data_IF_987239673790
#
_entry.id   IF_987239673790
#
_cell.length_a   1.000
_cell.length_b   1.000
_cell.length_c   1.000
_cell.angle_alpha   90.00
_cell.angle_beta   90.00
_cell.angle_gamma   90.00
#
_symmetry.space_group_name_H-M   'P 1'
#
loop_
_entity.id
_entity.type
_entity.pdbx_description
1 polymer ?
#
# COMPACT_ATOMS: atom_id res chain seq x y z
N UNK A 1 94.37 -22.38 -7.39
CA UNK A 1 93.04 -22.62 -8.81
C UNK A 1 92.40 -23.55 -8.33
N UNK A 2 91.30 -23.44 -8.18
CA UNK A 2 90.15 -24.86 -7.92
C UNK A 2 90.36 -25.64 -8.73
N UNK A 3 91.17 -26.98 -8.59
CA UNK A 3 91.22 -28.27 -9.52
C UNK A 3 89.78 -28.69 -9.41
N UNK A 4 88.90 -28.45 -10.44
CA UNK A 4 87.77 -29.14 -10.70
C UNK A 4 87.75 -30.75 -11.00
N UNK A 5 87.50 -30.93 -9.99
CA UNK A 5 87.18 -32.55 -10.20
C UNK A 5 86.25 -33.36 -10.82
N UNK A 6 85.40 -33.29 -12.00
CA UNK A 6 84.47 -34.02 -12.41
C UNK A 6 83.36 -35.31 -11.82
N UNK A 7 83.93 -35.89 -11.48
CA UNK A 7 83.51 -37.30 -10.78
C UNK A 7 82.78 -36.20 -9.44
N UNK A 8 83.56 -35.66 -8.47
CA UNK A 8 83.13 -34.67 -7.26
C UNK A 8 81.35 -34.04 -7.48
N UNK A 9 81.62 -33.43 -8.55
CA UNK A 9 80.87 -32.78 -9.12
C UNK A 9 79.22 -33.24 -9.61
N UNK A 10 79.28 -34.59 -10.62
CA UNK A 10 78.70 -35.71 -11.25
C UNK A 10 77.86 -35.85 -9.83
N UNK A 11 78.90 -36.63 -8.71
CA UNK A 11 77.99 -36.85 -7.59
C UNK A 11 77.26 -36.00 -6.80
N UNK A 12 77.13 -34.68 -6.46
CA UNK A 12 76.72 -33.55 -5.96
C UNK A 12 75.43 -33.33 -6.64
N UNK A 13 75.34 -33.33 -8.36
CA UNK A 13 74.70 -32.94 -8.69
C UNK A 13 73.60 -34.15 -8.78
N UNK A 14 73.73 -35.42 -8.35
CA UNK A 14 72.86 -36.45 -8.39
C UNK A 14 72.53 -36.38 -6.76
N UNK A 15 72.92 -36.11 -5.82
CA UNK A 15 72.48 -35.53 -4.71
C UNK A 15 71.47 -34.28 -4.90
N UNK A 16 71.85 -33.57 -5.51
CA UNK A 16 70.69 -32.49 -5.73
C UNK A 16 69.50 -32.81 -6.71
N UNK A 17 69.56 -33.63 -7.64
CA UNK A 17 67.98 -33.96 -8.04
C UNK A 17 67.55 -34.79 -7.24
N UNK A 18 68.34 -35.80 -6.71
CA UNK A 18 67.42 -36.33 -5.48
C UNK A 18 67.00 -35.72 -4.71
N UNK A 19 67.55 -34.43 -4.19
CA UNK A 19 66.97 -33.47 -2.84
C UNK A 19 65.74 -33.33 -3.56
N UNK A 20 66.05 -32.71 -4.32
CA UNK A 20 64.65 -31.89 -5.71
C UNK A 20 63.76 -32.93 -5.58
N UNK A 21 63.54 -34.21 -6.10
CA UNK A 21 62.71 -34.75 -6.05
C UNK A 21 61.95 -35.15 -4.76
N UNK A 22 62.72 -35.58 -3.72
CA UNK A 22 62.17 -35.21 -2.08
C UNK A 22 61.64 -34.48 -1.89
N UNK A 23 62.15 -33.40 -2.40
CA UNK A 23 61.29 -31.94 -1.96
C UNK A 23 60.02 -31.21 -2.67
N UNK A 24 59.92 -32.19 -3.80
CA UNK A 24 58.89 -32.02 -5.08
C UNK A 24 57.42 -32.62 -4.02
N UNK A 25 57.61 -33.55 -3.74
CA UNK A 25 56.36 -34.21 -2.92
C UNK A 25 56.14 -33.54 -1.60
N UNK A 26 56.88 -33.54 -0.95
CA UNK A 26 57.19 -33.38 0.65
C UNK A 26 56.72 -31.82 1.06
N UNK A 27 57.48 -30.59 0.29
CA UNK A 27 57.33 -29.33 -0.25
C UNK A 27 56.63 -28.74 -0.52
N UNK A 28 57.07 -28.72 -2.14
CA UNK A 28 56.40 -28.04 -3.39
C UNK A 28 54.88 -28.36 -3.60
N UNK A 29 54.31 -29.64 -3.70
CA UNK A 29 52.98 -30.25 -3.47
C UNK A 29 52.18 -29.43 -2.62
N UNK A 30 52.56 -29.43 -1.13
CA UNK A 30 51.22 -29.37 0.02
C UNK A 30 51.50 -27.51 -0.01
N UNK A 31 52.75 -26.95 -0.51
CA UNK A 31 52.74 -25.46 -0.69
C UNK A 31 51.70 -24.77 -1.22
N UNK A 32 52.02 -25.33 -2.31
CA UNK A 32 51.46 -24.70 -4.10
C UNK A 32 49.65 -25.33 -3.67
N UNK A 33 49.59 -26.20 -3.17
CA UNK A 33 48.00 -27.08 -3.39
C UNK A 33 47.77 -25.93 -1.85
N UNK A 34 48.24 -25.48 -0.93
CA UNK A 34 47.65 -24.47 0.31
C UNK A 34 47.81 -23.16 -0.35
N UNK A 35 48.21 -22.82 -1.55
CA UNK A 35 48.25 -21.59 -1.70
C UNK A 35 46.59 -21.58 -2.87
N UNK A 36 46.46 -22.95 -3.88
CA UNK A 36 45.28 -22.73 -5.05
C UNK A 36 44.34 -22.87 -3.82
N UNK A 37 44.45 -23.25 -2.91
CA UNK A 37 42.81 -23.65 -1.71
C UNK A 37 42.69 -22.07 -0.67
N UNK A 38 43.99 -21.51 -0.60
CA UNK A 38 43.32 -20.24 -0.27
C UNK A 38 43.37 -19.40 -1.58
N UNK A 39 43.08 -19.65 -2.89
CA UNK A 39 42.56 -18.45 -3.99
C UNK A 39 41.34 -19.01 -3.79
N UNK A 40 41.18 -20.32 -4.23
CA UNK A 40 39.86 -20.69 -4.20
C UNK A 40 39.10 -20.21 -2.94
N UNK A 41 38.85 -20.05 -2.72
CA UNK A 41 38.55 -19.71 -0.50
C UNK A 41 38.37 -18.23 -0.94
N UNK A 42 39.49 -17.36 -1.28
CA UNK A 42 39.16 -15.61 -1.03
C UNK A 42 38.48 -15.82 -2.43
N UNK A 43 38.11 -16.07 -3.30
CA UNK A 43 37.61 -16.38 -4.58
C UNK A 43 35.60 -16.28 -4.31
N UNK A 44 36.04 -17.64 -3.62
CA UNK A 44 34.31 -17.98 -3.40
C UNK A 44 33.89 -17.03 -1.86
N UNK A 45 34.74 -16.51 -1.02
CA UNK A 45 34.39 -15.79 -0.18
C UNK A 45 33.81 -14.27 -0.90
N UNK A 46 34.24 -14.10 -1.33
CA UNK A 46 34.18 -12.60 -2.62
C UNK A 46 33.53 -12.81 -3.36
N UNK A 47 32.67 -13.39 -4.11
CA UNK A 47 31.79 -13.97 -4.80
C UNK A 47 30.90 -14.26 -4.04
N UNK A 48 30.58 -14.51 -2.93
CA UNK A 48 29.70 -14.48 -1.62
C UNK A 48 28.70 -13.56 -1.10
N UNK A 49 30.06 -12.91 -1.12
CA UNK A 49 29.62 -11.44 -0.41
C UNK A 49 29.14 -10.35 -1.82
N UNK A 50 29.24 -10.29 -2.77
CA UNK A 50 28.86 -9.33 -4.14
C UNK A 50 27.56 -9.94 -3.55
N UNK A 51 27.25 -11.37 -4.14
CA UNK A 51 25.95 -12.09 -4.19
C UNK A 51 24.78 -11.43 -3.01
N UNK A 52 25.26 -11.72 -1.93
CA UNK A 52 24.64 -11.09 -0.72
C UNK A 52 24.45 -10.27 -0.43
N UNK A 53 25.46 -8.97 -1.11
CA UNK A 53 24.99 -7.65 -1.53
C UNK A 53 24.53 -7.24 -2.03
N UNK A 54 24.18 -7.79 -3.18
CA UNK A 54 23.27 -8.11 -4.29
C UNK A 54 21.41 -8.09 -4.09
N UNK A 55 21.65 -9.49 -3.10
CA UNK A 55 20.42 -9.68 -2.98
C UNK A 55 19.68 -9.47 -2.43
N UNK A 56 20.84 -7.96 -1.24
CA UNK A 56 20.10 -7.33 -0.14
C UNK A 56 19.24 -6.07 -0.50
N UNK A 57 19.78 -5.41 -1.58
CA UNK A 57 19.40 -4.39 -2.58
C UNK A 57 18.56 -4.61 -3.41
N UNK A 58 18.66 -6.12 -4.09
CA UNK A 58 17.23 -6.45 -4.50
C UNK A 58 15.60 -7.04 -3.92
N UNK A 59 16.32 -7.63 -2.54
CA UNK A 59 14.97 -7.26 -1.95
C UNK A 59 14.76 -6.34 -1.01
N UNK A 60 15.78 -5.08 -0.74
CA UNK A 60 15.18 -4.06 -0.08
C UNK A 60 14.14 -2.86 -1.22
N UNK A 61 14.60 -3.44 -2.57
CA UNK A 61 13.79 -2.75 -4.04
C UNK A 61 12.28 -3.65 -3.87
N UNK A 62 12.54 -4.50 -4.17
CA UNK A 62 10.99 -5.64 -3.96
C UNK A 62 10.10 -4.92 -2.66
N UNK A 63 10.84 -4.89 -1.50
CA UNK A 63 9.67 -4.34 -0.29
C UNK A 63 9.55 -3.21 -0.45
N UNK A 64 10.53 -2.15 -1.19
CA UNK A 64 10.07 -0.42 -1.25
C UNK A 64 8.81 -0.45 -2.27
N UNK A 65 9.37 -1.44 -4.05
CA UNK A 65 8.30 -1.41 -4.72
C UNK A 65 6.49 -2.19 -4.20
N UNK A 66 6.43 -3.20 -3.06
CA UNK A 66 5.00 -3.42 -2.48
C UNK A 66 4.80 -2.80 -1.83
N UNK A 67 5.84 -1.77 -0.82
CA UNK A 67 4.93 -0.92 0.02
C UNK A 67 4.36 0.29 -0.92
N UNK A 68 5.08 0.96 -2.03
CA UNK A 68 4.22 2.32 -3.03
C UNK A 68 3.32 1.36 -3.91
N UNK A 69 3.18 -0.05 -4.15
CA UNK A 69 1.67 0.03 -4.58
C UNK A 69 0.94 -0.50 -2.88
N UNK A 70 0.78 -0.81 -1.91
CA UNK A 70 0.35 -0.89 -0.88
C UNK A 70 -0.15 0.50 -0.47
N UNK A 71 0.56 2.08 -0.72
CA UNK A 71 0.18 3.01 0.07
C UNK A 71 -0.75 3.46 -1.49
N UNK A 72 -0.75 3.22 -3.07
CA UNK A 72 -0.97 3.83 -4.33
C UNK A 72 -3.03 2.90 -3.91
N UNK A 73 -2.65 1.71 -3.77
CA UNK A 73 -3.64 1.00 -3.36
C UNK A 73 -5.02 1.56 -2.66
N UNK A 74 -3.94 1.70 -1.08
CA UNK A 74 -4.68 2.13 0.04
C UNK A 74 -5.31 3.61 -0.42
N UNK A 75 -4.75 4.70 -0.86
CA UNK A 75 -5.01 6.04 -1.39
C UNK A 75 -6.54 5.65 -2.76
N UNK A 76 -6.48 5.00 -3.75
CA UNK A 76 -7.36 4.55 -4.40
C UNK A 76 -8.82 3.96 -3.40
N UNK A 77 -8.91 2.99 -2.77
CA UNK A 77 -9.63 2.73 -1.74
C UNK A 77 -10.25 3.76 -0.95
N UNK A 78 -9.41 4.66 -0.34
CA UNK A 78 -9.80 6.00 0.26
C UNK A 78 -10.62 6.49 -0.78
N UNK A 79 -10.13 7.35 -2.12
CA UNK A 79 -10.54 7.68 -2.57
C UNK A 79 -12.12 7.36 -3.58
N UNK A 80 -12.01 5.90 -3.66
CA UNK A 80 -13.26 4.95 -4.06
C UNK A 80 -14.69 5.11 -3.00
N UNK A 81 -13.56 5.02 -1.80
CA UNK A 81 -15.10 5.14 -0.33
C UNK A 81 -15.59 7.13 -0.45
N UNK A 82 -14.40 7.71 -0.72
CA UNK A 82 -15.00 9.29 -0.42
C UNK A 82 -16.01 9.61 -1.55
N UNK A 83 -15.67 9.03 -2.64
CA UNK A 83 -16.64 9.28 -3.45
C UNK A 83 -18.23 8.73 -3.59
N UNK A 84 -18.03 7.32 -3.38
CA UNK A 84 -19.70 6.74 -2.71
C UNK A 84 -20.17 7.34 -1.84
N UNK A 85 -19.45 7.32 -0.77
CA UNK A 85 -20.20 8.63 0.32
C UNK A 85 -20.17 9.96 -0.33
N UNK A 86 -19.92 10.86 -1.19
CA UNK A 86 -20.26 11.74 -1.67
C UNK A 86 -21.71 11.84 -2.76
N UNK A 87 -21.60 10.85 -3.49
CA UNK A 87 -22.84 10.00 -4.11
C UNK A 87 -24.25 9.72 -3.58
N UNK A 88 -23.91 9.19 -2.19
CA UNK A 88 -25.07 8.19 -1.86
C UNK A 88 -25.40 9.52 -0.90
N UNK A 89 -25.03 10.63 -0.44
CA UNK A 89 -25.01 11.58 0.34
C UNK A 89 -26.08 12.86 -0.59
N UNK A 90 -25.47 12.88 -1.67
CA UNK A 90 -25.82 13.45 -2.93
C UNK A 90 -27.31 13.10 -3.08
N UNK A 91 -27.23 12.06 -3.66
CA UNK A 91 -28.49 11.15 -3.66
C UNK A 91 -29.60 11.13 -2.75
N UNK A 92 -29.10 11.52 -1.02
CA UNK A 92 -30.11 10.95 -0.24
C UNK A 92 -30.53 12.84 -0.14
N UNK A 93 -29.74 13.25 -0.13
CA UNK A 93 -30.27 14.97 -0.34
C UNK A 93 -31.23 15.15 -1.39
N UNK A 94 -30.97 14.66 -2.43
CA UNK A 94 -31.82 15.28 -3.57
C UNK A 94 -33.23 13.90 -3.46
N UNK A 95 -33.12 12.90 -3.13
CA UNK A 95 -34.28 12.32 -2.90
C UNK A 95 -35.26 12.96 -1.35
N UNK A 96 -34.43 13.85 -0.54
CA UNK A 96 -35.17 14.15 0.68
C UNK A 96 -35.68 15.57 0.17
N UNK A 97 -35.40 16.33 -0.56
CA UNK A 97 -35.71 17.46 -1.47
C UNK A 97 -36.93 17.07 -2.18
N UNK A 98 -36.63 16.37 -3.20
CA UNK A 98 -38.44 15.86 -3.90
C UNK A 98 -39.30 15.53 -2.77
N UNK A 99 -39.15 14.68 -1.77
CA UNK A 99 -39.83 14.10 -0.78
C UNK A 99 -40.58 15.45 0.13
N UNK A 100 -39.64 16.73 0.51
CA UNK A 100 -39.82 17.85 0.88
C UNK A 100 -40.95 19.03 -0.13
N UNK A 101 -40.73 18.70 -1.54
CA UNK A 101 -41.91 19.45 -2.20
C UNK A 101 -43.01 18.64 -2.65
N UNK A 102 -42.89 17.72 -2.60
CA UNK A 102 -44.07 16.57 -2.67
C UNK A 102 -45.04 17.10 -1.41
N UNK A 103 -44.28 16.86 0.03
CA UNK A 103 -44.89 17.00 0.65
C UNK A 103 -45.60 18.87 0.59
N UNK A 104 -44.41 19.71 0.60
CA UNK A 104 -45.27 21.28 0.58
C UNK A 104 -46.19 20.83 -0.37
N UNK A 105 -46.38 20.50 -1.61
CA UNK A 105 -47.29 20.72 -2.49
C UNK A 105 -48.92 20.25 -2.03
N UNK A 106 -48.65 19.33 -1.59
CA UNK A 106 -49.64 18.59 -0.76
C UNK A 106 -49.92 19.48 0.31
N UNK A 107 -49.71 19.81 1.57
CA UNK A 107 -49.88 20.61 2.73
C UNK A 107 -50.38 22.05 1.67
N UNK A 108 -50.15 22.69 0.91
CA UNK A 108 -50.90 23.79 0.38
C UNK A 108 -51.62 23.40 -0.32
N UNK A 109 -52.36 22.26 -1.19
CA UNK A 109 -53.75 21.98 -1.75
C UNK A 109 -54.55 21.50 -0.06
N UNK A 110 -54.29 21.04 0.60
CA UNK A 110 -55.09 20.93 1.87
C UNK A 110 -55.17 22.20 2.40
N UNK A 111 -54.37 23.34 2.47
CA UNK A 111 -54.39 24.37 2.98
C UNK A 111 -55.71 25.14 2.14
N UNK A 112 -55.69 25.27 0.57
CA UNK A 112 -56.40 25.33 -0.15
C UNK A 112 -57.91 25.28 0.51
N UNK A 113 -58.28 24.02 0.21
CA UNK A 113 -59.34 23.08 0.61
C UNK A 113 -60.24 23.50 1.75
N UNK A 114 -59.14 23.38 3.16
CA UNK A 114 -59.09 23.90 4.40
C UNK A 114 -59.88 25.17 4.02
N UNK A 115 -59.67 26.18 3.52
CA UNK A 115 -59.76 27.77 3.43
C UNK A 115 -61.20 27.72 2.54
N UNK A 116 -61.23 26.85 1.90
CA UNK A 116 -62.40 26.86 0.83
C UNK A 116 -63.66 26.33 1.93
N UNK A 117 -63.58 24.95 2.48
CA UNK A 117 -64.47 24.30 3.10
C UNK A 117 -64.41 25.44 4.32
N UNK A 118 -63.35 26.03 5.24
CA UNK A 118 -64.05 26.93 6.51
C UNK A 118 -64.77 28.25 5.58
N UNK A 119 -64.34 28.70 4.99
CA UNK A 119 -65.49 30.08 3.88
C UNK A 119 -66.47 29.91 4.02
N UNK A 120 -67.24 28.25 3.08
CA UNK A 120 -68.35 27.80 3.00
C UNK A 120 -69.04 27.40 4.31
N UNK A 121 -68.19 26.77 5.18
CA UNK A 121 -69.06 26.87 6.96
C UNK A 121 -69.60 27.54 7.42
N UNK A 122 -68.43 29.15 7.24
CA UNK A 122 -68.56 30.59 7.84
C UNK A 122 -70.03 30.84 7.18
N UNK A 123 -70.41 31.03 6.03
CA UNK A 123 -70.75 31.22 5.06
C UNK A 123 -72.27 30.59 5.78
N UNK A 124 -72.30 29.24 5.86
CA UNK A 124 -73.70 29.08 5.97
C UNK A 124 -73.96 28.80 7.31
N UNK A 125 -73.05 29.31 8.35
CA UNK A 125 -73.46 29.44 9.95
C UNK A 125 -73.45 31.13 9.87
N UNK A 126 -73.78 31.76 8.66
CA UNK A 126 -73.96 33.14 8.88
C UNK A 126 -75.25 33.72 10.01
N UNK A 127 -76.73 32.97 9.60
CA UNK A 127 -77.52 33.24 10.04
C UNK A 127 -77.96 32.91 11.29
N UNK A 128 -77.04 31.42 12.25
CA UNK A 128 -76.95 31.39 13.41
C UNK A 128 -75.78 32.15 14.23
N UNK A 129 -74.91 32.67 13.56
CA UNK A 129 -73.94 33.52 14.07
C UNK A 129 -74.90 35.08 14.27
N UNK A 130 -75.51 35.42 13.27
CA UNK A 130 -76.52 36.78 13.60
C UNK A 130 -77.33 36.57 14.78
N UNK A 131 -77.80 34.78 14.86
CA UNK A 131 -78.68 35.00 15.64
C UNK A 131 -78.22 35.17 16.89
N UNK A 132 -77.37 34.49 17.17
CA UNK A 132 -76.54 34.10 18.48
C UNK A 132 -75.85 35.67 18.77
N UNK A 133 -75.02 36.26 17.94
CA UNK A 133 -74.90 37.91 18.55
C UNK A 133 -76.11 38.84 18.96
N UNK A 134 -77.45 38.30 18.09
CA UNK A 134 -78.64 39.38 18.33
C UNK A 134 -78.70 39.02 19.92
N UNK A 135 -79.09 37.57 20.33
CA UNK A 135 -79.36 37.19 21.37
C UNK A 135 -78.67 37.83 22.83
N UNK A 136 -77.24 37.86 22.13
CA UNK A 136 -75.56 38.45 23.15
C UNK A 136 -76.11 39.79 23.17
N UNK A 137 -76.73 40.44 21.97
CA UNK A 137 -76.80 42.30 22.08
C UNK A 137 -78.47 42.58 22.96
N UNK A 138 -78.81 41.59 22.51
CA UNK A 138 -80.15 41.67 23.75
C UNK A 138 -80.36 41.27 24.94
N UNK A 139 -79.40 40.74 25.95
CA UNK A 139 -78.85 40.22 27.34
C UNK A 139 -77.97 41.70 27.70
N UNK A 140 -77.48 42.89 26.87
CA UNK A 140 -76.84 43.61 27.70
C UNK A 140 -78.06 45.27 27.28
#
# INVERSE_FOLDING_TARGET
MLELHPFLMGIVLLIFFFLIYQLNDRLYGPLLRFMDDREQTIARDLEAAKNLSSGSEELLAQAQAKLDEARSEAARIRHEAIEAAKAENAAALAAKQSTLEEEYRRFSEKLAEERESLKSTVLSQLPLIKESLKAKFSQI
#
